data_IF_493328243709
#
_entry.id   IF_493328243709
#
_cell.length_a   1.000
_cell.length_b   1.000
_cell.length_c   1.000
_cell.angle_alpha   90.00
_cell.angle_beta   90.00
_cell.angle_gamma   90.00
#
_symmetry.space_group_name_H-M   'P 1'
#
loop_
_entity.id
_entity.type
_entity.pdbx_description
1 polymer ?
#
# COMPACT_ATOMS: atom_id res chain seq x y z
N UNK A 1 16.44 -63.28 -8.12
CA UNK A 1 15.51 -63.23 -9.10
C UNK A 1 15.22 -61.68 -9.36
N UNK A 2 15.60 -60.91 -10.74
CA UNK A 2 15.61 -59.53 -10.79
C UNK A 2 14.27 -58.93 -10.64
N UNK A 3 14.38 -57.85 -9.99
CA UNK A 3 13.34 -56.85 -9.90
C UNK A 3 13.14 -55.68 -10.87
N UNK A 4 12.61 -55.54 -11.57
CA UNK A 4 12.49 -54.48 -12.82
C UNK A 4 12.95 -52.96 -13.15
N UNK A 5 13.75 -52.60 -13.57
CA UNK A 5 14.13 -51.12 -13.86
C UNK A 5 13.38 -50.54 -14.52
N UNK A 6 13.22 -49.27 -13.81
CA UNK A 6 12.12 -48.08 -15.31
C UNK A 6 13.10 -47.59 -16.15
N UNK A 7 12.93 -47.47 -17.11
CA UNK A 7 13.55 -46.67 -18.22
C UNK A 7 13.00 -44.96 -18.71
N UNK A 8 13.69 -44.10 -18.87
CA UNK A 8 13.74 -42.84 -18.69
C UNK A 8 12.82 -42.74 -20.05
N UNK A 9 12.16 -41.40 -19.72
CA UNK A 9 11.44 -40.96 -21.02
C UNK A 9 11.96 -39.63 -20.85
N UNK A 10 12.90 -39.12 -22.02
CA UNK A 10 13.76 -37.91 -22.43
C UNK A 10 11.73 -37.35 -22.65
N UNK A 11 12.40 -35.84 -22.40
CA UNK A 11 11.29 -34.68 -22.85
C UNK A 11 11.25 -34.07 -24.11
N UNK A 12 10.32 -33.91 -24.84
CA UNK A 12 9.85 -33.49 -26.13
C UNK A 12 10.06 -32.07 -26.17
N UNK A 13 10.41 -31.78 -27.63
CA UNK A 13 10.92 -30.29 -27.72
C UNK A 13 9.62 -29.56 -27.95
N UNK A 14 10.25 -28.09 -27.37
CA UNK A 14 9.39 -26.64 -27.62
C UNK A 14 9.90 -25.68 -27.98
N UNK A 15 9.93 -25.71 -29.44
CA UNK A 15 10.75 -24.76 -29.86
C UNK A 15 9.84 -23.65 -30.85
N UNK A 16 9.03 -22.72 -30.44
CA UNK A 16 7.78 -21.90 -31.26
C UNK A 16 7.98 -20.52 -30.54
N UNK A 17 7.81 -19.61 -31.06
CA UNK A 17 7.96 -18.25 -30.74
C UNK A 17 6.43 -17.52 -30.41
N UNK A 18 6.10 -17.01 -29.46
CA UNK A 18 5.20 -16.56 -29.37
C UNK A 18 4.99 -15.04 -29.96
N UNK A 19 3.86 -14.95 -30.54
CA UNK A 19 3.76 -13.61 -31.36
C UNK A 19 3.69 -12.44 -30.64
N UNK A 20 4.10 -11.36 -30.40
CA UNK A 20 3.93 -10.17 -30.05
C UNK A 20 2.92 -9.32 -30.54
N UNK A 21 1.77 -9.21 -29.82
CA UNK A 21 0.38 -8.60 -30.95
C UNK A 21 -0.63 -8.51 -30.13
N UNK A 22 -1.15 -9.09 -29.01
CA UNK A 22 -2.17 -9.13 -28.89
C UNK A 22 -2.67 -8.42 -27.32
N UNK A 23 -1.67 -7.11 -27.23
CA UNK A 23 -1.76 -6.65 -26.08
C UNK A 23 -2.53 -4.89 -25.60
N UNK A 24 -2.75 -4.89 -27.24
CA UNK A 24 -3.39 -3.53 -27.31
C UNK A 24 -5.02 -3.04 -27.99
N UNK A 25 -5.49 -4.37 -28.03
CA UNK A 25 -6.87 -4.70 -28.49
C UNK A 25 -8.04 -4.79 -27.46
N UNK A 26 -7.60 -4.65 -26.19
CA UNK A 26 -8.68 -4.70 -25.06
C UNK A 26 -9.56 -3.81 -24.94
N UNK A 27 -9.06 -2.41 -24.89
CA UNK A 27 -9.44 -0.73 -24.52
C UNK A 27 -10.70 -0.39 -25.55
N UNK A 28 -11.16 -1.48 -26.16
CA UNK A 28 -11.79 -0.62 -27.48
C UNK A 28 -13.42 -1.56 -27.59
N UNK A 29 -13.94 -2.24 -26.25
CA UNK A 29 -15.31 -2.77 -26.86
C UNK A 29 -15.55 -2.88 -25.00
N UNK A 30 -15.57 -1.74 -23.94
CA UNK A 30 -15.97 -1.57 -22.68
C UNK A 30 -17.31 -0.53 -22.82
N UNK A 31 -18.44 -1.43 -23.42
CA UNK A 31 -19.28 -0.07 -22.94
C UNK A 31 -19.14 1.07 -22.21
N UNK A 32 -19.50 1.80 -21.80
CA UNK A 32 -19.60 3.20 -20.51
C UNK A 32 -20.76 2.59 -19.40
N UNK A 33 -20.24 1.91 -18.29
CA UNK A 33 -20.62 2.25 -17.12
C UNK A 33 -21.56 3.87 -16.82
N UNK A 34 -22.36 3.90 -16.95
CA UNK A 34 -23.35 4.94 -16.52
C UNK A 34 -22.57 5.54 -15.23
N UNK A 35 -22.03 6.29 -14.48
CA UNK A 35 -22.16 6.85 -13.60
C UNK A 35 -20.31 7.20 -13.02
N UNK A 36 -19.15 6.36 -13.32
CA UNK A 36 -17.95 6.85 -13.26
C UNK A 36 -17.74 8.14 -13.26
N UNK A 37 -16.59 8.80 -12.54
CA UNK A 37 -16.03 10.07 -12.99
C UNK A 37 -15.43 9.66 -13.97
N UNK A 38 -15.17 11.12 -15.25
CA UNK A 38 -14.71 10.78 -16.47
C UNK A 38 -12.84 11.09 -16.11
N UNK A 39 -12.21 10.33 -16.18
CA UNK A 39 -10.66 10.48 -15.65
C UNK A 39 -10.25 12.04 -16.44
N UNK A 40 -10.64 12.22 -17.49
CA UNK A 40 -10.23 13.30 -18.40
C UNK A 40 -10.48 14.88 -17.41
N UNK A 41 -11.26 14.96 -16.25
CA UNK A 41 -11.40 16.06 -15.48
C UNK A 41 -9.63 16.41 -14.83
N UNK A 42 -8.52 15.64 -14.43
CA UNK A 42 -7.92 15.73 -13.52
C UNK A 42 -6.41 16.44 -14.56
N UNK A 43 -7.00 16.73 -16.20
CA UNK A 43 -6.27 17.07 -17.04
C UNK A 43 -4.72 15.91 -17.97
N UNK A 44 -5.11 15.44 -17.57
CA UNK A 44 -4.54 13.90 -18.41
C UNK A 44 -4.73 13.57 -19.27
N UNK A 45 -4.20 14.77 -20.97
CA UNK A 45 -4.31 14.25 -21.43
C UNK A 45 -3.71 13.27 -22.14
N UNK A 46 -3.53 12.46 -22.97
CA UNK A 46 -3.07 12.01 -23.85
C UNK A 46 -2.13 13.30 -25.09
N UNK A 47 -0.84 12.77 -25.14
CA UNK A 47 -0.05 13.48 -25.51
C UNK A 47 -0.20 13.29 -27.05
N UNK A 48 -0.39 13.72 -27.85
CA UNK A 48 -0.69 13.52 -29.39
C UNK A 48 0.58 13.34 -29.78
N UNK A 49 0.75 12.03 -30.65
CA UNK A 49 2.25 11.78 -31.18
C UNK A 49 2.57 12.70 -31.88
N UNK A 50 3.89 13.44 -31.12
CA UNK A 50 4.59 14.40 -31.91
C UNK A 50 5.37 13.59 -32.51
N UNK A 51 5.99 14.28 -33.80
CA UNK A 51 6.86 13.76 -34.93
C UNK A 51 8.15 13.59 -33.79
N UNK A 52 8.80 14.03 -33.03
CA UNK A 52 9.61 14.38 -32.45
C UNK A 52 9.65 13.38 -30.89
N UNK A 53 10.48 12.68 -30.38
CA UNK A 53 10.24 11.94 -28.95
C UNK A 53 10.75 12.91 -28.19
N UNK A 54 9.70 12.67 -27.26
CA UNK A 54 9.81 13.63 -25.75
C UNK A 54 10.98 12.86 -24.92
N UNK A 55 11.92 13.59 -24.28
CA UNK A 55 12.86 13.23 -23.74
C UNK A 55 12.94 13.03 -22.58
N UNK A 56 12.74 12.48 -21.23
CA UNK A 56 13.12 12.20 -19.91
C UNK A 56 14.68 12.23 -19.37
N UNK A 57 15.14 12.88 -18.86
CA UNK A 57 16.32 12.66 -17.95
C UNK A 57 16.69 12.54 -16.70
N UNK A 58 17.26 11.91 -15.79
CA UNK A 58 17.06 11.20 -14.30
C UNK A 58 18.17 12.32 -14.22
N UNK A 59 18.39 12.57 -13.13
CA UNK A 59 19.37 13.88 -12.51
C UNK A 59 19.40 13.87 -11.37
N UNK A 60 20.55 14.43 -10.60
CA UNK A 60 20.54 13.88 -9.31
C UNK A 60 20.43 15.52 -8.48
N UNK A 61 20.17 16.37 -7.70
CA UNK A 61 20.24 17.61 -7.02
C UNK A 61 19.59 18.60 -8.08
N UNK A 62 19.84 19.45 -8.08
CA UNK A 62 19.53 21.14 -8.55
C UNK A 62 20.13 21.30 -9.76
N UNK A 63 21.63 20.94 -9.51
CA UNK A 63 22.52 21.06 -10.59
C UNK A 63 22.17 20.52 -11.80
N UNK A 64 21.82 19.08 -11.47
CA UNK A 64 21.09 18.22 -12.80
C UNK A 64 20.13 18.63 -13.37
N UNK A 65 19.38 19.14 -12.67
CA UNK A 65 17.92 19.48 -12.97
C UNK A 65 18.27 20.98 -14.10
N UNK A 66 18.99 21.89 -13.73
CA UNK A 66 19.06 23.36 -14.04
C UNK A 66 20.18 22.82 -15.68
N UNK A 67 21.05 21.90 -15.34
CA UNK A 67 21.58 21.45 -16.81
C UNK A 67 20.70 20.67 -17.62
N UNK A 68 20.20 19.84 -16.92
CA UNK A 68 18.84 18.87 -18.29
C UNK A 68 17.66 20.47 -19.17
N UNK A 69 17.49 21.24 -17.94
CA UNK A 69 16.51 22.09 -18.89
C UNK A 69 17.32 22.67 -19.68
N UNK A 70 18.72 23.62 -19.18
CA UNK A 70 19.33 23.94 -20.40
C UNK A 70 19.81 23.19 -21.61
N UNK A 71 19.81 22.21 -21.25
CA UNK A 71 20.22 21.66 -22.60
C UNK A 71 18.79 21.32 -23.30
N UNK A 72 17.65 21.55 -22.86
CA UNK A 72 16.94 21.09 -24.04
C UNK A 72 15.74 19.79 -23.27
N UNK A 73 15.78 18.82 -22.07
CA UNK A 73 15.05 18.49 -22.07
C UNK A 73 13.68 18.41 -22.00
N UNK A 74 12.79 17.60 -22.18
CA UNK A 74 11.06 17.60 -22.17
C UNK A 74 10.70 17.50 -20.52
N UNK A 75 11.54 17.35 -19.99
CA UNK A 75 11.37 16.65 -18.54
C UNK A 75 12.38 16.20 -17.98
N UNK A 76 12.34 16.07 -16.42
CA UNK A 76 13.20 15.38 -15.49
C UNK A 76 12.81 14.47 -14.43
N UNK A 77 13.25 13.47 -14.15
CA UNK A 77 12.93 12.60 -13.16
C UNK A 77 14.37 13.23 -12.16
N UNK A 78 13.56 13.84 -11.10
CA UNK A 78 14.38 13.93 -9.76
C UNK A 78 14.44 13.09 -8.76
N UNK A 79 15.78 12.82 -8.38
CA UNK A 79 16.43 11.66 -7.78
C UNK A 79 17.80 12.20 -6.77
N UNK A 80 17.60 11.55 -5.90
CA UNK A 80 18.72 11.39 -5.11
C UNK A 80 19.61 10.01 -5.06
N UNK A 81 20.86 9.95 -4.72
CA UNK A 81 21.49 8.88 -5.02
C UNK A 81 21.50 7.93 -6.07
N UNK A 82 21.37 8.70 -7.92
CA UNK A 82 21.05 7.72 -8.33
C UNK A 82 21.95 6.47 -8.49
N UNK A 83 23.62 6.54 -7.90
CA UNK A 83 24.15 5.21 -8.05
C UNK A 83 23.45 4.01 -7.32
N UNK A 84 22.17 4.24 -6.70
CA UNK A 84 21.69 3.41 -5.84
C UNK A 84 20.67 3.05 -6.85
N UNK A 85 20.56 3.26 -8.21
CA UNK A 85 19.31 3.83 -9.05
C UNK A 85 17.78 4.48 -8.93
N UNK A 86 18.45 5.28 -8.10
CA UNK A 86 17.49 7.03 -7.93
C UNK A 86 16.38 6.54 -6.47
N UNK A 87 16.74 7.14 -5.18
CA UNK A 87 16.01 7.64 -4.42
C UNK A 87 15.15 8.92 -4.01
N UNK A 88 14.60 8.70 -3.08
CA UNK A 88 13.48 9.94 -2.71
C UNK A 88 14.47 10.70 -2.28
N UNK A 89 14.78 12.33 -3.13
CA UNK A 89 15.25 13.13 -2.89
C UNK A 89 15.08 14.01 -1.61
N UNK A 90 15.68 14.96 -1.04
CA UNK A 90 15.05 15.43 0.56
C UNK A 90 13.98 16.48 -0.20
N UNK A 91 12.98 16.51 1.13
CA UNK A 91 12.39 17.77 1.07
C UNK A 91 12.70 19.23 0.22
N UNK A 92 14.06 19.63 1.01
CA UNK A 92 14.73 20.52 0.53
C UNK A 92 15.09 21.07 -1.13
N UNK A 93 15.65 19.61 -1.58
CA UNK A 93 15.72 19.79 -2.97
C UNK A 93 14.44 19.79 -4.08
N UNK A 94 13.45 19.10 -3.35
CA UNK A 94 12.20 19.32 -3.98
C UNK A 94 11.70 20.86 -4.67
N UNK A 95 11.74 21.56 -2.83
CA UNK A 95 11.49 23.01 -2.92
C UNK A 95 12.07 23.33 -3.47
N UNK A 96 13.74 23.91 -3.91
CA UNK A 96 14.41 24.08 -4.62
C UNK A 96 13.90 23.70 -5.79
N UNK A 97 13.84 22.64 -6.53
CA UNK A 97 13.00 22.05 -7.97
C UNK A 97 12.00 22.96 -8.09
N UNK A 98 10.59 22.92 -7.55
CA UNK A 98 10.15 24.07 -7.67
C UNK A 98 10.07 25.39 -7.25
N UNK A 99 10.91 25.97 -7.21
CA UNK A 99 11.32 27.20 -7.09
C UNK A 99 12.06 27.59 -9.03
N UNK A 100 12.69 26.79 -9.26
CA UNK A 100 13.81 26.80 -10.68
C UNK A 100 13.68 26.37 -11.58
N UNK A 101 12.67 25.11 -11.26
CA UNK A 101 12.12 24.71 -12.50
C UNK A 101 11.60 24.95 -13.86
N UNK A 102 11.81 24.98 -14.76
CA UNK A 102 10.83 25.79 -15.78
C UNK A 102 10.25 24.85 -17.08
N UNK A 103 10.65 23.51 -16.64
CA UNK A 103 10.50 22.27 -17.36
C UNK A 103 9.56 21.37 -16.24
N UNK A 104 8.37 20.44 -16.79
CA UNK A 104 7.99 19.49 -15.85
C UNK A 104 8.88 18.81 -15.19
N UNK A 105 9.06 17.92 -13.69
CA UNK A 105 9.39 17.20 -13.30
C UNK A 105 8.57 16.04 -12.96
N UNK A 106 9.43 14.95 -12.31
CA UNK A 106 8.48 14.08 -11.47
C UNK A 106 9.46 13.54 -10.45
N UNK A 107 9.16 13.51 -9.10
CA UNK A 107 9.97 13.06 -7.83
C UNK A 107 10.13 11.90 -7.91
N UNK A 108 10.89 11.25 -7.86
CA UNK A 108 11.37 9.34 -7.41
C UNK A 108 10.76 9.32 -5.82
N UNK A 109 9.90 8.30 -5.82
CA UNK A 109 9.36 7.81 -4.51
C UNK A 109 9.79 6.63 -4.40
N UNK A 110 11.00 6.56 -3.39
CA UNK A 110 11.80 4.99 -2.99
C UNK A 110 12.80 5.35 -1.95
N UNK A 111 12.39 4.86 -0.43
CA UNK A 111 13.01 5.12 0.22
C UNK A 111 15.03 4.45 0.49
N UNK A 112 14.80 3.81 -0.51
CA UNK A 112 16.34 2.68 -0.37
C UNK A 112 16.68 2.30 -1.97
N UNK A 113 17.38 2.31 -1.98
CA UNK A 113 18.69 1.44 -2.85
C UNK A 113 18.03 -0.35 -2.76
N UNK A 114 18.57 -1.14 -3.50
CA UNK A 114 18.50 -2.55 -3.58
C UNK A 114 17.15 -2.43 -4.18
N UNK A 115 16.05 -4.04 -3.50
CA UNK A 115 14.82 -4.46 -3.75
C UNK A 115 13.62 -3.61 -3.48
N UNK A 116 13.17 -3.82 -3.95
CA UNK A 116 11.15 -2.88 -3.61
C UNK A 116 11.03 -3.78 -2.40
N UNK A 117 10.20 -3.01 -1.21
CA UNK A 117 10.01 -3.44 0.14
C UNK A 117 8.66 -3.69 -0.59
N UNK A 118 8.14 -4.88 0.11
CA UNK A 118 6.71 -4.86 0.33
C UNK A 118 5.66 -4.18 1.24
N UNK A 119 4.99 -3.16 0.70
CA UNK A 119 4.15 -2.53 1.66
C UNK A 119 2.90 -2.83 1.78
N UNK A 120 1.56 -2.00 2.87
CA UNK A 120 0.60 -2.57 3.62
C UNK A 120 0.13 -1.03 2.95
N UNK A 121 -1.21 -1.41 2.30
CA UNK A 121 -2.22 0.06 2.54
C UNK A 121 -2.68 -0.11 3.73
N UNK A 122 -2.94 0.99 4.62
CA UNK A 122 -3.43 1.38 6.27
C UNK A 122 -4.62 1.41 5.69
N UNK A 123 -6.00 1.88 6.88
CA UNK A 123 -7.27 1.80 7.08
C UNK A 123 -7.49 2.96 6.62
N UNK A 124 -6.72 3.33 5.30
CA UNK A 124 -7.13 4.35 4.10
C UNK A 124 -8.30 3.45 3.37
N UNK A 125 -7.70 2.20 3.36
CA UNK A 125 -9.02 1.52 2.64
C UNK A 125 -10.25 2.02 2.86
N UNK A 126 -10.34 1.49 3.87
CA UNK A 126 -11.61 1.48 4.89
C UNK A 126 -12.76 2.97 4.24
N UNK A 127 -11.95 3.72 3.49
CA UNK A 127 -12.29 5.29 3.46
C UNK A 127 -12.63 5.38 1.98
N UNK A 128 -12.78 4.27 1.16
CA UNK A 128 -12.32 4.13 -0.37
C UNK A 128 -14.16 3.38 -0.54
N UNK A 129 -14.76 4.70 -1.65
CA UNK A 129 -15.65 4.03 -2.19
C UNK A 129 -16.40 2.70 -2.58
N UNK A 130 -15.60 2.18 -3.33
CA UNK A 130 -15.65 0.52 -3.87
C UNK A 130 -14.40 -0.16 -3.35
N UNK A 131 -14.87 -1.22 -2.63
CA UNK A 131 -13.67 -1.62 -2.11
C UNK A 131 -13.41 -2.43 -2.74
N UNK A 132 -14.10 -3.37 -3.81
CA UNK A 132 -13.71 -4.11 -4.42
C UNK A 132 -12.83 -3.90 -5.71
N UNK A 133 -13.52 -2.56 -6.12
CA UNK A 133 -11.95 -2.05 -7.00
C UNK A 133 -10.65 -1.59 -6.56
N UNK A 134 -11.20 -1.29 -5.42
CA UNK A 134 -9.59 -0.88 -5.08
C UNK A 134 -9.18 -1.80 -4.60
N UNK A 135 -9.29 -3.08 -4.08
CA UNK A 135 -8.34 -4.21 -4.47
C UNK A 135 -7.78 -4.79 -5.41
N UNK A 136 -8.24 -4.27 -6.14
CA UNK A 136 -7.59 -4.63 -8.08
C UNK A 136 -6.76 -3.36 -7.92
N UNK A 137 -7.07 -2.62 -7.66
CA UNK A 137 -5.70 -1.33 -7.52
C UNK A 137 -4.60 -1.51 -6.94
N UNK A 138 -5.25 -1.77 -5.60
CA UNK A 138 -4.17 -2.56 -4.76
C UNK A 138 -2.63 -3.83 -5.48
N UNK A 139 -3.40 -4.47 -5.93
CA UNK A 139 -2.95 -5.49 -6.54
C UNK A 139 -2.33 -5.40 -7.91
N UNK A 140 -3.04 -5.05 -8.40
CA UNK A 140 -1.82 -4.10 -9.70
C UNK A 140 -0.58 -3.36 -9.31
N UNK A 141 -1.06 -2.40 -8.40
CA UNK A 141 0.28 -2.06 -7.69
C UNK A 141 0.96 -2.73 -6.80
N UNK A 142 1.05 -4.18 -6.85
CA UNK A 142 1.88 -5.17 -5.83
C UNK A 142 2.09 -4.47 -4.79
N UNK A 143 1.00 -4.03 -3.97
CA UNK A 143 0.74 -3.76 -2.65
C UNK A 143 0.51 -5.18 -1.93
N UNK A 144 1.42 -5.85 -1.12
CA UNK A 144 0.98 -7.00 -0.34
C UNK A 144 0.74 -7.16 0.55
N UNK A 145 0.02 -6.23 1.50
CA UNK A 145 -1.31 -6.15 2.38
C UNK A 145 -2.61 -5.21 2.47
N UNK A 146 -3.32 -5.19 2.89
CA UNK A 146 -4.24 -4.18 3.10
C UNK A 146 -5.03 -4.61 4.72
N UNK A 147 -4.99 -3.42 5.17
CA UNK A 147 -5.28 -3.39 6.62
C UNK A 147 -6.35 -2.48 6.62
N UNK A 148 -7.99 -3.50 6.84
CA UNK A 148 -8.99 -3.19 6.93
C UNK A 148 -10.04 -3.69 8.12
N UNK A 149 -10.56 -3.04 8.40
CA UNK A 149 -12.19 -3.53 9.04
C UNK A 149 -12.86 -3.83 8.55
N UNK A 150 -13.14 -3.86 6.86
CA UNK A 150 -14.19 -4.01 6.26
C UNK A 150 -15.30 -2.76 6.39
N UNK A 151 -14.56 -1.43 6.35
CA UNK A 151 -15.63 -0.51 6.11
C UNK A 151 -16.08 -0.08 7.26
N UNK A 152 -16.37 -1.07 8.68
CA UNK A 152 -16.48 -0.59 9.42
C UNK A 152 -15.95 0.28 10.83
N UNK A 153 -16.42 0.54 11.81
CA UNK A 153 -16.05 0.81 13.37
C UNK A 153 -15.49 -0.11 13.56
N UNK A 154 -15.71 -1.41 13.81
CA UNK A 154 -15.57 -2.59 14.37
C UNK A 154 -15.23 -3.42 12.91
N UNK A 155 -14.32 -4.75 13.24
CA UNK A 155 -13.91 -5.87 11.81
C UNK A 155 -15.48 -6.85 12.01
N UNK A 156 -16.43 -6.74 13.20
CA UNK A 156 -17.74 -7.73 14.05
C UNK A 156 -18.54 -7.04 12.81
N UNK A 157 -18.67 -5.73 12.45
CA UNK A 157 -19.64 -4.93 12.16
C UNK A 157 -19.30 -5.34 10.23
N UNK A 158 -17.94 -5.07 10.32
CA UNK A 158 -17.65 -5.65 8.69
C UNK A 158 -17.39 -7.00 8.17
N UNK A 159 -17.40 -7.58 9.16
CA UNK A 159 -17.32 -9.19 8.60
C UNK A 159 -17.67 -9.96 7.44
N UNK A 160 -19.20 -9.62 6.92
CA UNK A 160 -19.62 -9.58 5.57
C UNK A 160 -18.74 -9.16 4.55
N UNK A 161 -17.93 -8.09 4.55
CA UNK A 161 -16.82 -7.77 3.83
C UNK A 161 -15.77 -7.74 3.63
N UNK A 162 -15.20 -7.99 4.60
CA UNK A 162 -13.56 -9.29 5.34
C UNK A 162 -13.92 -10.22 4.50
N UNK A 163 -15.00 -11.05 4.82
CA UNK A 163 -15.18 -12.24 4.28
C UNK A 163 -15.36 -12.47 2.67
N UNK A 164 -16.03 -10.81 2.12
CA UNK A 164 -15.80 -11.18 0.71
C UNK A 164 -14.34 -10.78 0.06
N UNK A 165 -13.66 -9.95 0.70
CA UNK A 165 -12.36 -9.14 0.22
C UNK A 165 -11.43 -10.18 0.84
N UNK A 166 -11.51 -11.39 1.60
CA UNK A 166 -10.70 -12.74 1.33
C UNK A 166 -10.42 -13.34 0.70
N UNK A 167 -12.18 -13.43 0.09
CA UNK A 167 -12.26 -14.57 -1.35
C UNK A 167 -11.86 -14.07 -2.23
N UNK A 168 -12.02 -12.70 -2.74
CA UNK A 168 -11.29 -11.83 -3.73
C UNK A 168 -9.84 -11.83 -3.98
N UNK A 169 -9.32 -11.56 -2.95
CA UNK A 169 -8.03 -11.37 -3.04
C UNK A 169 -7.47 -12.95 -3.28
N UNK A 170 -8.03 -13.74 -2.81
CA UNK A 170 -7.05 -15.50 -2.47
C UNK A 170 -5.74 -15.59 -2.54
N UNK A 171 -4.70 -15.76 -3.18
CA UNK A 171 -3.37 -15.53 -3.15
C UNK A 171 -2.74 -14.57 -3.51
N UNK A 172 -3.40 -13.39 -4.15
CA UNK A 172 -2.60 -11.86 -4.73
C UNK A 172 -2.31 -11.19 -3.30
N UNK A 173 -2.89 -10.74 -2.69
CA UNK A 173 -2.94 -10.16 -1.76
C UNK A 173 -3.15 -10.33 -0.46
N UNK A 174 -2.52 -10.48 0.87
CA UNK A 174 -3.28 -10.57 2.10
C UNK A 174 -3.86 -9.40 2.55
N UNK A 175 -5.08 -9.95 3.22
CA UNK A 175 -6.33 -9.27 4.16
C UNK A 175 -5.68 -9.53 5.41
N UNK A 176 -5.10 -8.39 6.05
CA UNK A 176 -5.45 -8.10 6.91
C UNK A 176 -6.13 -7.27 8.47
N UNK A 177 -7.02 -8.20 8.96
CA UNK A 177 -7.97 -7.76 9.56
C UNK A 177 -7.74 -6.73 10.58
N UNK A 178 -8.67 -6.08 11.04
CA UNK A 178 -8.59 -4.77 12.32
C UNK A 178 -9.53 -4.44 12.70
N UNK A 179 -10.09 -3.89 13.78
CA UNK A 179 -11.05 -3.15 14.15
C UNK A 179 -11.74 -3.59 15.33
N UNK A 180 -11.24 -3.32 17.01
CA UNK A 180 -11.76 -3.86 17.48
C UNK A 180 -11.58 -5.20 18.09
N UNK A 181 -10.79 -6.09 17.86
CA UNK A 181 -10.07 -7.70 17.63
C UNK A 181 -9.93 -7.57 19.37
N UNK A 182 -10.92 -8.46 20.01
CA UNK A 182 -10.28 -8.80 21.38
C UNK A 182 -10.41 -10.05 21.90
N UNK A 183 -10.31 -10.44 22.92
CA UNK A 183 -10.23 -12.40 22.99
C UNK A 183 -11.57 -12.71 22.94
N UNK A 184 -12.81 -11.97 22.83
CA UNK A 184 -14.12 -12.62 23.03
C UNK A 184 -14.40 -12.78 21.69
N UNK A 185 -13.87 -11.56 20.72
CA UNK A 185 -14.23 -11.55 19.34
C UNK A 185 -13.65 -12.06 18.17
N UNK A 186 -12.02 -11.92 18.56
CA UNK A 186 -11.10 -12.12 17.25
C UNK A 186 -11.58 -13.25 16.53
N UNK A 187 -11.38 -14.63 17.50
CA UNK A 187 -11.82 -16.36 17.14
C UNK A 187 -13.04 -16.39 16.48
N UNK A 188 -14.60 -15.18 16.64
CA UNK A 188 -15.49 -15.58 15.49
C UNK A 188 -15.00 -14.81 14.11
N UNK A 189 -14.47 -13.66 14.31
CA UNK A 189 -14.08 -12.45 12.96
C UNK A 189 -13.00 -13.52 12.11
N UNK A 190 -12.28 -14.67 12.66
CA UNK A 190 -11.08 -14.89 12.22
C UNK A 190 -11.98 -16.56 11.13
N UNK A 191 -12.74 -17.10 11.92
CA UNK A 191 -13.56 -18.23 11.92
C UNK A 191 -14.78 -18.14 10.31
N UNK A 192 -15.57 -16.75 10.86
CA UNK A 192 -16.15 -16.29 9.59
C UNK A 192 -15.71 -15.59 8.12
N UNK A 193 -14.63 -15.20 8.33
CA UNK A 193 -13.87 -14.19 7.36
C UNK A 193 -13.00 -15.54 6.52
N UNK A 194 -12.34 -16.33 7.26
CA UNK A 194 -11.09 -17.07 6.72
C UNK A 194 -9.46 -15.72 6.64
N UNK A 195 -9.29 -14.97 7.45
CA UNK A 195 -7.99 -14.38 7.70
C UNK A 195 -7.25 -15.02 8.45
N UNK A 196 -5.84 -15.13 7.95
CA UNK A 196 -4.87 -15.34 7.89
C UNK A 196 -3.99 -15.03 9.01
N UNK A 197 -3.93 -13.11 8.49
CA UNK A 197 -3.31 -12.02 9.39
C UNK A 197 -4.56 -11.32 9.92
N UNK A 198 -3.96 -10.82 11.33
CA UNK A 198 -4.89 -10.01 12.00
C UNK A 198 -3.79 -9.03 12.88
N UNK A 199 -4.52 -7.98 12.93
CA UNK A 199 -3.96 -6.69 13.37
C UNK A 199 -5.07 -5.84 14.63
N UNK A 200 -4.12 -5.83 15.82
CA UNK A 200 -5.15 -5.35 17.03
C UNK A 200 -4.33 -4.73 18.39
N UNK A 201 -5.04 -3.85 18.65
CA UNK A 201 -4.38 -3.34 20.35
C UNK A 201 -4.46 -3.68 21.01
N UNK A 202 -4.25 -4.07 22.20
CA UNK A 202 -4.40 -4.62 23.82
C UNK A 202 -4.43 -3.71 24.86
N UNK A 203 -4.97 -2.89 24.86
CA UNK A 203 -4.09 -1.39 25.45
C UNK A 203 -5.53 -1.55 26.92
N UNK A 204 -4.38 -0.86 28.05
CA UNK A 204 -4.86 -0.70 29.29
C UNK A 204 -4.35 0.79 29.94
N UNK A 205 -4.96 1.16 30.77
CA UNK A 205 -4.52 2.56 31.09
C UNK A 205 -3.99 2.29 32.77
N UNK A 206 -2.89 2.75 32.96
CA UNK A 206 -2.11 2.77 34.08
C UNK A 206 -2.09 3.89 34.75
N UNK A 207 -2.18 4.14 36.22
CA UNK A 207 -1.48 5.58 36.87
C UNK A 207 -0.62 5.70 36.45
N UNK A 208 -0.19 7.42 36.46
CA UNK A 208 1.17 7.95 36.32
C UNK A 208 1.72 7.33 38.08
N UNK A 209 3.33 7.64 37.98
CA UNK A 209 4.07 7.02 39.05
C UNK A 209 3.90 8.61 39.82
N UNK A 210 3.58 9.48 39.17
CA UNK A 210 3.83 10.68 39.75
C UNK A 210 2.78 10.80 41.12
N UNK A 211 3.86 10.98 42.19
CA UNK A 211 3.03 11.67 43.34
C UNK A 211 2.20 12.82 43.84
N UNK A 212 2.94 13.94 43.50
CA UNK A 212 2.40 14.82 43.19
C UNK A 212 1.17 15.27 42.20
N UNK A 213 0.02 15.90 42.16
CA UNK A 213 -0.41 16.09 41.15
C UNK A 213 -1.37 17.68 41.25
N UNK A 214 -1.08 18.46 40.15
CA UNK A 214 -1.82 19.54 39.90
C UNK A 214 -3.25 19.28 39.35
N UNK A 215 -4.90 19.27 39.71
CA UNK A 215 -5.82 18.86 39.68
C UNK A 215 -6.49 20.61 38.66
N UNK A 216 -5.55 21.50 38.41
CA UNK A 216 -6.07 22.64 37.77
C UNK A 216 -5.79 23.11 36.59
N UNK A 217 -4.46 21.86 36.05
CA UNK A 217 -3.70 22.20 34.73
C UNK A 217 -3.91 20.99 33.60
N UNK A 218 -4.26 20.91 32.24
CA UNK A 218 -4.36 20.38 31.48
C UNK A 218 -3.75 20.69 30.26
N UNK A 219 -2.73 19.77 29.52
CA UNK A 219 -1.81 20.28 28.40
C UNK A 219 -2.52 20.25 27.41
N UNK A 220 -3.64 19.38 27.17
CA UNK A 220 -5.00 19.53 25.89
C UNK A 220 -6.25 19.00 26.54
N UNK A 221 -7.09 19.87 26.08
CA UNK A 221 -8.57 18.71 25.75
C UNK A 221 -9.45 19.21 27.09
N UNK A 222 -10.47 18.50 27.35
CA UNK A 222 -11.49 18.96 28.72
C UNK A 222 -11.12 17.62 29.71
N UNK A 223 -10.31 16.64 29.78
CA UNK A 223 -10.23 15.99 30.61
C UNK A 223 -8.45 15.84 31.52
N UNK A 224 -8.82 16.48 32.05
CA UNK A 224 -7.58 16.52 33.30
C UNK A 224 -7.04 15.28 33.62
N UNK A 225 -7.94 14.47 34.31
CA UNK A 225 -6.99 13.41 34.70
C UNK A 225 -6.24 11.86 33.35
N UNK A 226 -6.70 12.81 32.22
CA UNK A 226 -5.85 12.41 30.90
C UNK A 226 -4.12 12.75 31.63
N UNK A 227 -3.43 13.82 32.04
CA UNK A 227 -2.26 13.71 32.62
C UNK A 227 -1.63 12.96 33.41
N UNK A 228 -2.46 11.99 33.97
CA UNK A 228 -1.71 11.25 34.84
C UNK A 228 -2.40 9.59 34.72
N UNK A 229 -2.37 9.52 33.27
CA UNK A 229 -3.03 8.17 32.77
C UNK A 229 -2.06 7.63 31.48
N UNK A 230 -1.18 6.58 31.72
CA UNK A 230 -0.46 5.95 30.83
C UNK A 230 -1.35 4.92 30.10
N UNK A 231 -1.29 4.84 28.68
CA UNK A 231 -1.87 3.53 27.95
C UNK A 231 -0.58 3.05 27.73
N UNK A 232 -0.96 1.48 28.29
CA UNK A 232 0.26 0.80 28.00
C UNK A 232 -0.53 -0.57 27.14
N UNK A 233 0.39 -1.02 26.79
CA UNK A 233 -0.13 -2.43 26.39
C UNK A 233 -0.21 -3.55 27.33
N UNK A 234 -1.16 -4.39 27.26
CA UNK A 234 -1.73 -5.16 28.26
C UNK A 234 -1.34 -6.76 28.13
N UNK A 235 0.13 -7.42 28.71
CA UNK A 235 0.20 -8.69 28.28
C UNK A 235 -1.23 -9.91 28.40
N UNK A 236 -1.25 -9.66 29.64
CA UNK A 236 -2.61 -10.41 29.55
C UNK A 236 -3.53 -10.67 28.72
N UNK A 237 -4.34 -9.40 28.20
CA UNK A 237 -5.11 -9.48 27.02
C UNK A 237 -4.29 -9.40 25.60
N UNK A 238 -3.42 -9.25 25.44
CA UNK A 238 -2.59 -9.77 24.53
C UNK A 238 -2.26 -11.18 24.05
N UNK A 239 -2.16 -12.12 25.40
CA UNK A 239 -2.23 -13.12 25.67
C UNK A 239 -3.46 -13.85 25.20
N UNK A 240 -4.54 -13.70 25.93
CA UNK A 240 -5.97 -14.12 25.31
C UNK A 240 -6.51 -14.04 24.36
N UNK A 241 -5.82 -12.35 23.57
CA UNK A 241 -6.65 -12.57 21.83
C UNK A 241 -5.41 -13.38 21.03
N UNK A 242 -4.12 -13.53 21.77
CA UNK A 242 -3.95 -14.67 20.49
C UNK A 242 -4.23 -16.24 21.14
N UNK A 243 -4.70 -16.64 22.21
CA UNK A 243 -4.63 -17.75 22.38
C UNK A 243 -6.49 -18.07 21.87
N UNK A 244 -7.22 -16.99 21.59
CA UNK A 244 -8.85 -17.03 21.02
C UNK A 244 -8.62 -17.14 19.35
N UNK A 245 -7.44 -16.11 18.93
CA UNK A 245 -7.24 -15.93 17.51
C UNK A 245 -7.29 -17.75 17.39
N UNK A 246 -6.13 -18.67 17.74
CA UNK A 246 -5.59 -19.36 17.48
C UNK A 246 -6.22 -20.88 17.90
N UNK A 247 -7.59 -20.64 18.61
CA UNK A 247 -8.52 -21.54 18.67
C UNK A 247 -9.48 -21.72 17.33
#
# INVERSE_FOLDING_TARGET
MAITPARHCSGSNLSAPIPHGRIFRAFAAARPVLGLPNFSKHGWKPVAATQKPLIEICVEGIDGLLAAQAAGADRVELCASLIEGGITPSLGTVRSALESATIPFHVIVRPRGGDFLNVTCHRAFDMTRDAAEALEALIRCKVGRVLTSGQRDTAVEGIELLAELVRQAGSRIIILGCGALAPDTIGEVRKRTGLTEMHFAALADVPSAMRYRNPNVGMGGTDLDREYRNTVTDQAKVAATIAAARA
#
